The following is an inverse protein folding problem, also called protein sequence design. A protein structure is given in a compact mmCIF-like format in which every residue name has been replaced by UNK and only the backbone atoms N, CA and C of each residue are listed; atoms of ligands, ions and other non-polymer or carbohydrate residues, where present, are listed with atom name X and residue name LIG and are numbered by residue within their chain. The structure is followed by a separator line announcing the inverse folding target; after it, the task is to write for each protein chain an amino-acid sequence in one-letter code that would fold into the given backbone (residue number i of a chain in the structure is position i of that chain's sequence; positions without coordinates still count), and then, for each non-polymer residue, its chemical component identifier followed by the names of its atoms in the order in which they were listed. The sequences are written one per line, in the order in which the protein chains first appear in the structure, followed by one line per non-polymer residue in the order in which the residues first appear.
data_IF_334784645499
#
_entry.id   IF_334784645499
#
_cell.length_a   1.000
_cell.length_b   1.000
_cell.length_c   1.000
_cell.angle_alpha   90.00
_cell.angle_beta   90.00
_cell.angle_gamma   90.00
#
_symmetry.space_group_name_H-M   'P 1'
#
loop_
_entity.id
_entity.type
_entity.pdbx_description
1 polymer ?
#
# COMPACT_ATOMS: atom_id res chain seq x y z
N UNK A 1 24.08 -23.26 52.11
CA UNK A 1 24.24 -22.51 50.82
C UNK A 1 23.33 -21.85 49.91
N UNK A 2 22.37 -23.11 49.14
CA UNK A 2 21.75 -22.85 48.02
C UNK A 2 20.35 -22.06 48.04
N UNK A 3 20.09 -21.80 49.47
CA UNK A 3 19.09 -20.97 49.47
C UNK A 3 19.49 -19.20 48.69
N UNK A 4 20.27 -19.63 49.53
CA UNK A 4 21.00 -17.94 48.59
C UNK A 4 21.16 -18.18 47.22
N UNK A 5 21.81 -19.07 46.93
CA UNK A 5 22.15 -19.10 45.19
C UNK A 5 20.55 -19.18 44.37
N UNK A 6 19.83 -19.74 44.82
CA UNK A 6 18.19 -19.88 44.44
C UNK A 6 17.51 -18.62 44.66
N UNK A 7 17.55 -17.54 45.83
CA UNK A 7 16.58 -16.38 45.94
C UNK A 7 18.14 -15.29 44.85
N UNK A 8 19.22 -15.32 44.69
CA UNK A 8 19.70 -14.59 43.52
C UNK A 8 19.12 -15.28 42.45
N UNK A 9 19.37 -16.23 41.79
CA UNK A 9 18.70 -16.94 40.94
C UNK A 9 17.40 -16.30 40.34
N UNK A 10 16.62 -16.24 41.07
CA UNK A 10 15.16 -15.48 41.02
C UNK A 10 15.15 -13.99 40.70
N UNK A 11 15.86 -13.12 41.87
CA UNK A 11 15.99 -12.02 41.61
C UNK A 11 16.63 -11.45 40.14
N UNK A 12 17.42 -12.29 39.91
CA UNK A 12 18.31 -12.31 38.46
C UNK A 12 17.21 -12.28 37.26
N UNK A 13 16.67 -13.51 37.33
CA UNK A 13 15.77 -13.61 36.28
C UNK A 13 14.38 -12.75 36.59
N UNK A 14 14.39 -12.60 37.73
CA UNK A 14 12.99 -11.44 37.76
C UNK A 14 13.27 -10.24 36.84
N UNK A 15 14.52 -9.66 37.77
CA UNK A 15 15.28 -8.22 36.96
C UNK A 15 15.41 -8.54 35.12
N UNK A 16 15.72 -9.78 35.12
CA UNK A 16 16.40 -9.73 33.71
C UNK A 16 14.86 -9.98 32.70
N UNK A 17 13.68 -10.75 33.21
CA UNK A 17 12.51 -10.72 32.44
C UNK A 17 12.06 -9.20 32.61
N UNK A 18 11.93 -8.64 33.92
CA UNK A 18 11.32 -7.31 33.92
C UNK A 18 12.31 -6.56 32.65
N UNK A 19 13.47 -6.11 32.60
CA UNK A 19 14.01 -5.53 31.37
C UNK A 19 13.99 -5.81 29.83
N UNK A 20 13.51 -7.71 29.89
CA UNK A 20 13.49 -7.99 28.62
C UNK A 20 12.65 -7.41 28.32
N UNK A 21 10.93 -7.28 29.12
CA UNK A 21 9.50 -7.06 28.97
C UNK A 21 9.40 -5.49 28.42
N UNK A 22 10.23 -4.81 29.11
CA UNK A 22 10.74 -3.11 29.50
C UNK A 22 11.14 -2.82 27.85
N UNK A 23 12.38 -3.64 27.49
CA UNK A 23 12.74 -3.32 26.36
C UNK A 23 11.39 -3.96 24.76
N UNK A 24 10.91 -4.95 24.74
CA UNK A 24 10.19 -5.66 23.65
C UNK A 24 9.18 -4.33 23.81
N UNK A 25 8.73 -3.78 24.69
CA UNK A 25 7.67 -2.72 24.97
C UNK A 25 7.94 -1.62 24.51
N UNK A 26 9.15 -1.44 25.10
CA UNK A 26 9.90 0.16 24.38
C UNK A 26 10.11 -0.21 22.72
N UNK A 27 10.47 -1.43 22.85
CA UNK A 27 10.61 -1.45 21.24
C UNK A 27 9.66 -1.35 20.62
N UNK A 28 8.41 -2.15 20.61
CA UNK A 28 7.06 -2.09 20.47
C UNK A 28 6.12 -1.02 19.66
N UNK A 29 7.00 0.21 20.92
CA UNK A 29 6.03 1.41 21.05
C UNK A 29 7.17 2.32 20.12
N UNK A 30 7.90 2.23 20.29
CA UNK A 30 9.07 3.19 18.90
C UNK A 30 8.61 2.67 17.58
N UNK A 31 8.39 1.35 17.68
CA UNK A 31 7.79 0.61 15.95
C UNK A 31 6.40 1.45 15.66
N UNK A 32 5.15 1.47 16.61
CA UNK A 32 3.76 2.15 16.70
C UNK A 32 4.44 4.00 16.59
N UNK A 33 5.16 4.38 17.01
CA UNK A 33 4.95 5.42 17.08
C UNK A 33 5.86 6.08 15.40
N UNK A 34 6.59 4.89 14.95
CA UNK A 34 7.50 5.07 13.42
C UNK A 34 6.36 5.27 12.65
N UNK A 35 5.35 4.22 12.44
CA UNK A 35 4.39 3.74 11.64
C UNK A 35 3.56 4.79 11.71
N UNK A 36 2.96 5.84 13.25
CA UNK A 36 1.89 6.94 13.52
C UNK A 36 2.60 8.08 12.35
N UNK A 37 4.35 8.44 13.17
CA UNK A 37 4.56 9.51 12.45
C UNK A 37 4.51 9.33 10.73
N UNK A 38 4.67 8.56 9.84
CA UNK A 38 4.54 8.03 8.21
C UNK A 38 2.89 8.33 8.28
N UNK A 39 2.14 7.92 8.87
CA UNK A 39 0.46 8.17 8.84
C UNK A 39 0.48 9.81 8.87
N UNK A 40 0.53 10.37 10.33
CA UNK A 40 0.61 11.61 10.31
C UNK A 40 1.56 12.70 9.17
N UNK A 41 3.08 12.31 8.84
CA UNK A 41 3.83 12.85 7.78
C UNK A 41 2.85 12.86 6.55
N UNK A 42 2.09 11.84 6.18
CA UNK A 42 1.16 11.31 4.92
C UNK A 42 0.11 12.25 5.03
N UNK A 43 -0.65 12.64 5.73
CA UNK A 43 -1.53 13.55 6.15
C UNK A 43 -1.14 14.97 5.88
N UNK A 44 0.20 15.38 6.83
CA UNK A 44 0.28 16.76 6.88
C UNK A 44 0.83 17.15 5.13
N UNK A 45 1.31 16.49 4.56
CA UNK A 45 1.59 16.73 3.42
C UNK A 45 0.65 16.67 2.09
N UNK A 46 -0.63 15.88 2.32
CA UNK A 46 -1.75 15.91 1.92
C UNK A 46 -2.11 17.49 1.86
N UNK A 47 -2.05 17.91 3.00
CA UNK A 47 -3.09 19.19 3.05
C UNK A 47 -2.20 20.22 2.70
N UNK A 48 -0.71 20.08 2.93
CA UNK A 48 -0.02 21.34 2.36
C UNK A 48 -0.31 21.02 0.54
N UNK A 49 -0.34 19.99 -0.36
CA UNK A 49 -0.39 19.70 -1.59
C UNK A 49 -1.54 20.02 -1.92
N UNK A 50 -2.54 19.62 -1.13
CA UNK A 50 -4.05 19.92 -1.46
C UNK A 50 -3.94 21.56 -1.70
N UNK A 51 -3.51 22.33 -0.73
CA UNK A 51 -3.88 24.13 -0.29
C UNK A 51 -2.67 24.82 -1.27
N UNK A 52 -1.55 24.25 -1.92
CA UNK A 52 -0.77 24.32 -2.81
C UNK A 52 -1.13 24.44 -4.22
N UNK A 53 -1.98 23.44 -4.85
CA UNK A 53 -2.83 22.69 -6.11
C UNK A 53 -3.75 22.75 -6.24
N UNK A 54 -4.73 22.56 -4.98
CA UNK A 54 -6.09 22.79 -5.38
C UNK A 54 -6.70 24.17 -6.34
N UNK A 55 -6.42 24.87 -5.72
CA UNK A 55 -6.92 26.06 -6.46
C UNK A 55 -6.15 26.28 -8.02
N UNK A 56 -5.23 26.20 -8.55
CA UNK A 56 -4.66 26.27 -9.48
C UNK A 56 -4.82 24.79 -10.54
N UNK A 57 -5.13 24.06 -9.76
CA UNK A 57 -5.57 22.81 -10.73
C UNK A 57 -7.02 23.03 -11.19
N UNK A 58 -8.12 23.70 -10.53
CA UNK A 58 -9.39 24.44 -10.70
C UNK A 58 -9.71 25.67 -12.08
N UNK A 59 -7.89 26.67 -11.72
CA UNK A 59 -8.39 27.52 -12.54
C UNK A 59 -7.94 26.33 -13.91
N UNK A 60 -6.72 25.65 -13.95
CA UNK A 60 -6.52 24.97 -15.14
C UNK A 60 -7.50 24.10 -15.97
N UNK A 61 -8.38 23.26 -15.04
CA UNK A 61 -9.57 22.81 -15.47
C UNK A 61 -10.45 23.93 -16.17
N UNK A 62 -11.15 25.12 -15.81
CA UNK A 62 -11.76 26.10 -16.02
C UNK A 62 -11.22 26.64 -17.53
N UNK A 63 -9.45 26.46 -17.70
CA UNK A 63 -9.02 26.51 -18.64
C UNK A 63 -9.36 25.85 -20.02
N UNK A 64 -9.00 25.07 -19.70
CA UNK A 64 -9.45 23.56 -20.27
C UNK A 64 -11.06 23.61 -21.21
N UNK A 65 -11.86 23.96 -20.34
CA UNK A 65 -13.28 24.18 -20.62
C UNK A 65 -13.59 25.06 -21.29
N UNK A 66 -13.14 26.68 -21.34
CA UNK A 66 -13.06 27.65 -21.94
C UNK A 66 -13.12 27.38 -23.53
N UNK A 67 -11.90 26.49 -23.98
CA UNK A 67 -11.02 25.91 -24.91
C UNK A 67 -11.64 25.54 -25.65
N UNK A 68 -12.04 24.01 -25.01
CA UNK A 68 -13.44 23.12 -25.88
C UNK A 68 -13.98 23.84 -25.92
N UNK A 69 -15.33 24.94 -25.21
CA UNK A 69 -16.21 25.64 -25.77
C UNK A 69 -16.02 26.73 -27.03
N UNK A 70 -14.63 26.89 -27.01
CA UNK A 70 -14.13 28.12 -28.06
C UNK A 70 -13.89 27.17 -29.62
N UNK A 71 -13.29 25.95 -29.02
CA UNK A 71 -12.66 24.95 -29.87
C UNK A 71 -14.79 24.17 -31.08
N UNK A 72 -15.60 24.19 -29.90
CA UNK A 72 -16.06 23.65 -30.41
C UNK A 72 -18.04 25.02 -31.16
N UNK A 73 -17.61 26.03 -30.94
CA UNK A 73 -18.41 27.23 -31.59
C UNK A 73 -17.68 27.59 -32.76
N UNK A 74 -16.00 27.30 -33.06
CA UNK A 74 -15.88 27.77 -34.25
C UNK A 74 -16.10 26.81 -35.08
N UNK A 75 -16.29 25.41 -35.11
CA UNK A 75 -16.97 24.33 -36.11
C UNK A 75 -18.41 25.10 -36.30
N UNK A 76 -19.76 24.81 -35.41
CA UNK A 76 -20.55 25.59 -35.22
C UNK A 76 -20.83 26.91 -35.90
N UNK A 77 -20.16 27.89 -35.86
CA UNK A 77 -20.18 28.66 -36.50
C UNK A 77 -19.97 28.73 -38.29
N UNK A 78 -18.66 27.70 -38.65
CA UNK A 78 -18.67 27.27 -39.74
C UNK A 78 -19.76 26.27 -40.41
N UNK A 79 -20.62 25.97 -40.34
CA UNK A 79 -20.71 24.37 -40.63
C UNK A 79 -22.60 24.58 -40.53
N UNK A 80 -23.24 24.76 -41.18
CA UNK A 80 -24.70 24.39 -40.89
C UNK A 80 -25.59 22.99 -41.20
N UNK A 81 -24.36 22.21 -41.88
CA UNK A 81 -25.02 21.00 -42.13
C UNK A 81 -24.79 19.58 -40.60
N UNK A 82 -25.23 19.34 -39.94
CA UNK A 82 -24.75 18.25 -39.36
C UNK A 82 -24.38 17.51 -40.16
N UNK A 83 -23.46 16.44 -40.08
CA UNK A 83 -22.87 15.37 -40.98
C UNK A 83 -21.73 14.71 -40.05
N UNK A 84 -21.61 13.32 -40.10
CA UNK A 84 -20.78 12.40 -38.87
C UNK A 84 -19.55 13.23 -38.97
N UNK A 85 -18.80 13.87 -40.05
CA UNK A 85 -17.33 14.51 -40.04
C UNK A 85 -17.32 15.83 -39.09
N UNK A 86 -18.73 16.89 -39.06
CA UNK A 86 -18.47 17.39 -38.41
C UNK A 86 -18.71 17.04 -36.52
N UNK A 87 -19.50 15.91 -36.07
CA UNK A 87 -19.45 15.45 -34.87
C UNK A 87 -18.26 14.77 -34.54
N UNK A 88 -17.41 14.28 -35.59
CA UNK A 88 -15.68 13.71 -35.64
C UNK A 88 -15.14 15.35 -35.36
N UNK A 89 -15.23 15.93 -35.29
CA UNK A 89 -14.77 17.13 -35.46
C UNK A 89 -14.83 17.92 -33.57
N UNK A 90 -16.59 17.67 -33.07
CA UNK A 90 -17.19 18.07 -32.08
C UNK A 90 -16.16 17.23 -31.02
N UNK A 91 -16.22 15.88 -31.40
CA UNK A 91 -15.65 15.25 -30.56
C UNK A 91 -14.14 15.32 -30.18
N UNK A 92 -13.53 15.57 -31.35
CA UNK A 92 -11.78 15.84 -31.20
C UNK A 92 -11.90 17.43 -30.04
N UNK A 93 -12.56 18.61 -30.24
CA UNK A 93 -12.57 19.56 -29.23
C UNK A 93 -12.83 18.77 -27.85
N UNK A 94 -14.12 18.28 -27.67
CA UNK A 94 -14.20 17.51 -26.10
C UNK A 94 -13.21 16.42 -26.00
N UNK A 95 -12.57 15.79 -26.57
CA UNK A 95 -11.37 14.44 -26.37
C UNK A 95 -10.22 14.52 -26.23
N UNK A 96 -9.80 16.02 -26.15
CA UNK A 96 -8.33 16.81 -26.23
C UNK A 96 -7.97 16.84 -24.25
N UNK A 97 -9.50 16.99 -24.03
CA UNK A 97 -9.86 17.80 -22.41
C UNK A 97 -10.22 16.85 -21.36
N UNK A 98 -10.66 16.07 -21.49
CA UNK A 98 -11.30 14.73 -21.36
C UNK A 98 -10.15 13.71 -20.47
N UNK A 99 -8.80 14.38 -20.47
CA UNK A 99 -8.18 13.49 -19.51
C UNK A 99 -8.47 13.49 -17.56
N UNK A 100 -9.15 12.72 -17.38
CA UNK A 100 -9.32 12.40 -16.17
C UNK A 100 -8.08 12.32 -15.14
N UNK A 101 -7.56 13.50 -14.93
CA UNK A 101 -6.65 13.33 -13.69
C UNK A 101 -7.82 13.84 -12.84
N UNK A 102 -7.31 13.18 -11.63
CA UNK A 102 -8.51 13.47 -10.27
C UNK A 102 -8.25 15.04 -9.81
N UNK A 103 -9.75 15.23 -9.24
CA UNK A 103 -9.37 16.31 -8.40
C UNK A 103 -8.30 16.91 -7.00
N UNK A 104 -7.72 17.58 -6.86
CA UNK A 104 -6.86 17.73 -5.70
C UNK A 104 -8.24 17.54 -4.52
N UNK A 105 -8.14 16.89 -4.08
CA UNK A 105 -9.21 16.84 -2.79
C UNK A 105 -8.19 16.26 -1.43
N UNK A 106 -8.70 16.09 -0.35
CA UNK A 106 -7.99 16.17 1.02
C UNK A 106 -7.65 14.50 0.88
N UNK A 107 -8.55 13.49 0.24
CA UNK A 107 -8.27 12.23 0.30
C UNK A 107 -7.23 11.82 -0.65
N UNK A 108 -7.50 12.45 -2.02
CA UNK A 108 -6.38 12.04 -3.00
C UNK A 108 -5.08 12.90 -2.95
N UNK A 109 -4.75 14.11 -2.25
CA UNK A 109 -3.79 14.59 -1.68
C UNK A 109 -2.98 13.91 -0.63
N UNK A 110 -3.65 13.30 0.34
CA UNK A 110 -2.83 12.44 0.94
C UNK A 110 -2.72 11.36 0.67
N UNK A 111 -3.10 10.77 -0.30
CA UNK A 111 -2.94 9.42 -0.87
C UNK A 111 -1.54 9.83 -1.67
N UNK A 112 -1.01 10.88 -2.88
CA UNK A 112 -0.09 11.34 -3.34
C UNK A 112 1.23 11.82 -2.52
N UNK A 113 0.64 11.95 -1.14
CA UNK A 113 1.65 12.28 -0.14
C UNK A 113 2.32 11.19 0.35
N UNK A 114 1.11 9.74 0.29
CA UNK A 114 1.62 9.00 1.00
C UNK A 114 2.65 7.70 -0.35
N UNK A 115 1.91 8.13 -1.32
CA UNK A 115 2.23 7.16 -2.75
C UNK A 115 3.76 7.59 -3.02
N UNK A 116 4.27 8.62 -2.88
CA UNK A 116 5.87 9.27 -2.72
C UNK A 116 6.15 8.70 -1.74
N UNK A 117 5.91 8.81 -0.31
CA UNK A 117 6.54 8.41 0.95
C UNK A 117 7.11 7.17 0.68
N UNK A 118 6.17 6.26 0.14
CA UNK A 118 6.31 4.60 0.05
C UNK A 118 6.51 4.45 -1.06
N UNK A 119 7.12 5.09 -2.45
CA UNK A 119 7.07 5.30 -3.41
C UNK A 119 6.85 3.84 -4.07
N UNK A 120 5.07 3.89 -3.92
CA UNK A 120 3.97 3.48 -4.64
C UNK A 120 3.84 4.44 -5.91
N UNK A 121 4.11 5.68 -5.45
CA UNK A 121 3.63 6.60 -6.52
C UNK A 121 1.99 7.18 -6.35
N UNK A 122 1.29 7.61 -7.30
CA UNK A 122 -0.09 8.03 -7.07
C UNK A 122 -0.56 8.62 -8.42
N UNK A 123 -0.28 7.94 -9.95
CA UNK A 123 -0.12 8.41 -11.00
C UNK A 123 -1.49 8.67 -11.66
N UNK A 124 -2.78 9.57 -10.45
CA UNK A 124 -3.59 10.06 -10.90
C UNK A 124 -3.57 11.50 -11.18
N UNK A 125 -2.94 11.95 -9.92
CA UNK A 125 -2.37 13.58 -9.89
C UNK A 125 -0.80 13.59 -10.36
N UNK A 126 -0.44 14.93 -10.90
CA UNK A 126 0.40 15.69 -10.40
C UNK A 126 0.74 17.13 -10.55
N UNK A 127 1.69 17.87 -9.41
CA UNK A 127 1.63 19.19 -9.25
C UNK A 127 2.00 19.91 -10.69
N UNK A 128 1.51 20.80 -10.85
CA UNK A 128 1.20 21.69 -12.29
C UNK A 128 2.26 22.46 -11.91
N UNK A 129 2.22 22.96 -10.27
CA UNK A 129 2.51 24.49 -9.80
C UNK A 129 4.45 23.91 -10.20
N UNK A 130 5.34 24.86 -10.01
CA UNK A 130 6.96 24.88 -10.26
C UNK A 130 6.95 24.47 -8.28
N UNK A 131 6.05 25.34 -7.29
CA UNK A 131 6.19 25.03 -5.97
C UNK A 131 6.07 23.53 -5.30
N UNK A 132 4.90 23.55 -6.02
CA UNK A 132 4.36 21.62 -5.40
C UNK A 132 5.17 20.77 -6.25
N UNK A 133 5.84 20.68 -7.89
CA UNK A 133 7.14 19.81 -7.83
C UNK A 133 8.05 20.25 -6.93
N UNK A 134 8.79 21.24 -6.33
CA UNK A 134 9.65 21.25 -5.60
C UNK A 134 9.65 20.87 -3.89
N UNK A 135 8.21 20.86 -3.55
CA UNK A 135 8.13 20.26 -2.46
C UNK A 135 7.96 18.58 -2.81
N UNK A 136 7.14 17.93 -3.76
CA UNK A 136 7.15 16.82 -4.13
C UNK A 136 8.58 15.90 -3.96
N UNK A 137 9.65 16.85 -4.71
CA UNK A 137 11.14 16.74 -4.25
C UNK A 137 11.46 16.52 -2.92
N UNK A 138 11.45 17.55 -1.92
CA UNK A 138 12.11 18.04 -0.76
C UNK A 138 10.90 16.56 0.32
N UNK A 139 9.95 16.78 0.06
CA UNK A 139 9.01 15.49 0.47
C UNK A 139 9.62 14.12 0.56
N UNK A 140 9.80 14.04 -1.10
CA UNK A 140 10.76 12.41 -0.94
C UNK A 140 11.78 12.31 -0.45
N UNK A 141 12.49 13.10 -0.39
CA UNK A 141 14.15 12.89 0.07
C UNK A 141 13.76 13.19 1.60
N UNK A 142 12.84 13.31 2.31
CA UNK A 142 12.57 13.38 3.47
C UNK A 142 12.02 11.95 4.20
N UNK A 143 10.63 11.59 3.66
CA UNK A 143 9.65 10.71 3.68
C UNK A 143 10.55 9.31 3.51
N UNK A 144 11.25 9.18 1.94
CA UNK A 144 11.25 7.63 1.75
C UNK A 144 12.43 7.34 2.68
N UNK A 145 13.78 7.64 3.16
CA UNK A 145 14.28 7.03 4.40
C UNK A 145 13.63 6.55 5.57
N UNK A 146 12.76 7.48 6.26
CA UNK A 146 11.82 7.16 6.82
C UNK A 146 10.83 5.58 6.84
N UNK A 147 10.31 5.93 5.60
CA UNK A 147 9.73 4.45 5.47
C UNK A 147 10.76 3.34 5.10
N UNK A 148 11.98 3.53 4.57
CA UNK A 148 12.99 2.58 4.17
C UNK A 148 12.80 2.38 6.03
N UNK A 149 13.33 3.02 6.95
CA UNK A 149 13.84 2.28 8.57
C UNK A 149 12.33 1.62 8.81
N UNK A 150 11.67 1.85 8.40
CA UNK A 150 9.94 1.57 8.98
C UNK A 150 9.72 0.17 8.17
N UNK A 151 10.11 -0.11 7.19
CA UNK A 151 9.99 -1.16 6.44
C UNK A 151 10.97 -2.54 6.73
N UNK A 152 11.87 -1.94 7.15
CA UNK A 152 13.14 -2.59 7.86
C UNK A 152 13.24 -3.40 8.96
N UNK A 153 12.38 -2.31 9.80
CA UNK A 153 12.05 -2.43 11.34
C UNK A 153 11.19 -3.77 10.88
N UNK A 154 10.18 -3.98 10.35
CA UNK A 154 9.11 -4.34 9.98
C UNK A 154 9.35 -5.82 9.57
N UNK A 155 10.03 -5.76 8.83
CA UNK A 155 10.72 -7.22 8.33
C UNK A 155 11.60 -8.41 9.24
N UNK A 156 11.94 -7.29 10.39
CA UNK A 156 12.96 -8.20 11.69
C UNK A 156 11.84 -8.27 12.29
N UNK A 157 10.53 -7.72 12.74
CA UNK A 157 9.45 -7.87 13.55
C UNK A 157 9.06 -9.27 12.92
N UNK A 158 8.62 -9.72 11.73
CA UNK A 158 7.67 -10.49 10.93
C UNK A 158 8.71 -11.63 11.22
N UNK A 159 10.04 -11.65 10.93
CA UNK A 159 10.97 -12.71 10.75
C UNK A 159 10.69 -13.43 12.48
N UNK A 160 10.91 -12.62 13.11
CA UNK A 160 10.66 -13.18 14.83
C UNK A 160 9.27 -13.79 14.93
N UNK A 161 8.44 -13.38 14.69
CA UNK A 161 7.00 -13.69 14.64
C UNK A 161 6.94 -14.94 13.84
N UNK A 162 7.75 -15.29 12.82
CA UNK A 162 7.56 -16.37 11.92
C UNK A 162 8.60 -17.36 12.83
N UNK A 163 9.25 -17.01 13.35
CA UNK A 163 10.42 -18.16 13.93
C UNK A 163 9.41 -18.78 15.21
N UNK A 164 8.89 -17.92 16.34
CA UNK A 164 8.16 -18.18 16.88
C UNK A 164 6.53 -18.93 16.69
N UNK A 165 6.13 -18.92 15.56
CA UNK A 165 5.26 -19.70 15.32
C UNK A 165 6.05 -20.72 14.51
N UNK A 166 6.86 -21.08 13.88
CA UNK A 166 7.49 -22.58 13.56
C UNK A 166 7.46 -23.22 14.54
N UNK A 167 8.23 -22.48 15.64
CA UNK A 167 8.28 -23.10 17.03
C UNK A 167 7.10 -24.31 17.70
N UNK A 168 6.39 -22.98 17.86
CA UNK A 168 4.89 -23.31 18.34
C UNK A 168 4.28 -24.23 17.40
N UNK A 169 4.47 -24.73 15.77
CA UNK A 169 4.14 -25.24 15.47
C UNK A 169 4.09 -27.09 15.57
N UNK A 170 6.01 -26.59 15.65
CA UNK A 170 7.02 -28.10 15.62
C UNK A 170 6.20 -28.86 16.57
N UNK A 171 6.62 -28.03 18.55
CA UNK A 171 6.03 -28.14 19.55
C UNK A 171 4.69 -29.36 19.64
N UNK A 172 3.34 -28.53 18.84
CA UNK A 172 2.64 -28.77 18.70
C UNK A 172 2.28 -30.50 17.96
N UNK A 173 3.01 -30.52 16.64
CA UNK A 173 3.09 -31.77 15.86
C UNK A 173 3.93 -32.75 16.62
N UNK A 174 4.62 -32.32 17.28
CA UNK A 174 5.86 -32.89 18.41
C UNK A 174 4.67 -34.17 19.89
N UNK A 175 4.01 -33.25 20.37
CA UNK A 175 3.20 -34.11 20.96
C UNK A 175 1.88 -34.67 20.33
N UNK A 176 1.35 -34.64 19.58
CA UNK A 176 0.69 -35.34 18.44
C UNK A 176 1.31 -36.96 17.90
N UNK A 177 2.70 -36.81 17.44
CA UNK A 177 3.71 -37.82 17.34
C UNK A 177 4.22 -38.22 18.53
N UNK A 178 4.14 -38.14 19.82
CA UNK A 178 4.60 -38.64 20.55
C UNK A 178 3.27 -39.92 21.21
N UNK A 179 2.22 -39.42 21.11
CA UNK A 179 1.07 -40.19 21.34
C UNK A 179 1.03 -40.75 20.50
N UNK A 180 1.08 -41.26 19.12
CA UNK A 180 1.45 -41.88 18.10
C UNK A 180 2.52 -42.96 18.34
N UNK A 181 3.54 -42.41 18.83
CA UNK A 181 5.16 -43.40 18.30
C UNK A 181 5.05 -43.88 19.74
N UNK A 182 4.17 -43.76 20.79
CA UNK A 182 3.95 -44.77 21.91
C UNK A 182 3.11 -45.80 21.51
N UNK A 183 1.86 -45.81 21.06
CA UNK A 183 1.76 -46.94 20.54
C UNK A 183 2.09 -47.90 19.41
N UNK A 184 3.32 -47.42 18.47
CA UNK A 184 3.76 -47.57 17.33
C UNK A 184 4.78 -48.04 16.97
N UNK A 185 5.67 -47.96 18.56
CA UNK A 185 6.76 -48.31 19.04
C UNK A 185 7.34 -49.95 19.46
N UNK A 186 6.21 -50.12 19.39
CA UNK A 186 5.36 -51.90 19.89
C UNK A 186 5.75 -52.31 18.19
N UNK A 187 5.88 -52.07 17.22
CA UNK A 187 5.76 -52.61 15.72
C UNK A 187 7.44 -51.71 14.86
N UNK A 188 7.46 -50.79 14.84
CA UNK A 188 8.51 -50.68 14.16
C UNK A 188 9.74 -49.68 14.56
N UNK A 189 10.63 -49.92 14.47
CA UNK A 189 11.75 -49.51 15.00
C UNK A 189 12.69 -49.54 14.08
N UNK A 190 12.37 -48.00 12.68
CA UNK A 190 13.41 -47.66 12.31
C UNK A 190 12.69 -46.27 11.24
N UNK A 191 12.86 -45.18 11.56
CA UNK A 191 13.42 -44.02 10.80
C UNK A 191 13.67 -43.30 11.57
N UNK A 192 14.55 -42.52 11.94
CA UNK A 192 15.20 -41.30 12.19
C UNK A 192 14.72 -40.21 11.34
N UNK A 193 12.93 -39.44 11.34
CA UNK A 193 12.67 -38.67 10.29
C UNK A 193 13.99 -37.26 10.77
N UNK A 194 14.91 -37.39 9.30
CA UNK A 194 15.39 -35.94 9.20
C UNK A 194 14.79 -34.69 10.11
N UNK A 195 14.68 -33.53 10.83
CA UNK A 195 13.79 -32.85 11.01
C UNK A 195 13.35 -31.87 9.94
N UNK A 196 11.88 -32.54 9.78
CA UNK A 196 11.10 -31.85 8.41
C UNK A 196 11.53 -30.49 8.30
N UNK A 197 11.67 -29.73 7.48
CA UNK A 197 11.98 -28.62 6.59
C UNK A 197 10.66 -28.06 6.20
N UNK A 198 9.88 -27.48 7.16
CA UNK A 198 8.79 -26.84 7.96
C UNK A 198 8.49 -26.09 6.25
N UNK A 199 7.50 -27.16 5.34
CA UNK A 199 7.92 -26.27 4.12
C UNK A 199 8.32 -25.42 3.21
N UNK A 200 9.21 -25.13 2.73
CA UNK A 200 9.02 -23.98 1.59
C UNK A 200 7.61 -24.04 1.19
N UNK A 201 6.71 -24.92 0.49
CA UNK A 201 5.19 -25.27 0.20
C UNK A 201 4.31 -24.63 0.96
N UNK A 202 4.48 -24.61 2.49
CA UNK A 202 3.91 -24.18 3.53
C UNK A 202 3.85 -23.07 3.96
N UNK A 203 5.34 -21.99 3.77
CA UNK A 203 5.41 -20.75 3.93
C UNK A 203 5.09 -20.13 3.44
N UNK A 204 5.14 -20.35 1.63
CA UNK A 204 4.97 -20.02 0.53
C UNK A 204 2.94 -19.67 0.41
N UNK A 205 2.41 -20.88 0.72
CA UNK A 205 0.98 -21.14 0.89
C UNK A 205 0.53 -20.02 2.13
N UNK A 206 1.09 -19.41 2.93
CA UNK A 206 0.56 -18.24 4.30
C UNK A 206 1.34 -17.21 3.85
N UNK A 207 2.12 -17.14 3.08
CA UNK A 207 2.34 -15.37 2.23
C UNK A 207 0.89 -15.74 1.81
N UNK A 208 0.54 -16.29 0.29
CA UNK A 208 -0.21 -16.58 -0.69
C UNK A 208 -2.21 -16.22 0.40
N UNK A 209 -2.34 -16.45 1.01
CA UNK A 209 -3.33 -16.31 2.00
C UNK A 209 -3.07 -14.82 2.63
N UNK A 210 -2.37 -14.71 3.10
CA UNK A 210 -1.93 -13.13 3.93
C UNK A 210 -1.97 -12.42 2.78
N UNK A 211 -1.55 -12.33 2.49
CA UNK A 211 -2.06 -11.82 0.59
C UNK A 211 -3.11 -11.36 -0.40
N UNK A 212 -3.67 -12.40 0.04
CA UNK A 212 -4.94 -12.75 -0.69
C UNK A 212 -5.73 -12.36 0.59
N UNK A 213 -6.27 -12.27 1.48
CA UNK A 213 -6.65 -11.82 2.77
C UNK A 213 -6.39 -10.21 2.79
N UNK A 214 -5.44 -10.30 2.80
CA UNK A 214 -5.27 -8.21 2.29
C UNK A 214 -5.86 -7.19 1.00
N UNK A 215 -5.57 -8.41 0.00
CA UNK A 215 -6.10 -7.74 -1.71
C UNK A 215 -7.69 -7.90 -1.28
N UNK A 216 -8.26 -8.93 -0.75
CA UNK A 216 -9.93 -8.66 -0.17
C UNK A 216 -9.85 -7.78 0.90
N UNK A 217 -9.61 -7.91 2.07
CA UNK A 217 -9.96 -6.56 2.82
C UNK A 217 -9.77 -5.44 2.40
N UNK A 218 -9.04 -4.95 1.31
CA UNK A 218 -8.86 -3.46 0.75
C UNK A 218 -10.04 -3.51 -0.50
N UNK A 219 -10.55 -4.33 -0.70
CA UNK A 219 -11.56 -4.41 -2.26
C UNK A 219 -12.72 -3.83 -1.23
N UNK A 220 -13.13 -4.86 0.25
CA UNK A 220 -14.14 -4.48 1.00
C UNK A 220 -14.06 -2.65 1.35
N UNK A 221 -12.72 -2.06 2.03
CA UNK A 221 -12.61 -0.96 2.33
C UNK A 221 -12.69 0.10 1.28
N UNK A 222 -12.04 -0.14 -0.19
CA UNK A 222 -12.27 1.01 -1.09
C UNK A 222 -13.86 1.65 -1.63
N UNK A 223 -14.91 0.30 -1.33
CA UNK A 223 -16.01 0.98 -1.73
C UNK A 223 -16.60 1.98 -0.40
N UNK A 224 -16.20 1.59 1.00
CA UNK A 224 -16.43 1.97 2.30
C UNK A 224 -16.02 3.44 2.12
N UNK A 225 -15.00 3.40 1.49
CA UNK A 225 -13.69 4.78 1.55
C UNK A 225 -14.48 6.06 0.60
N UNK A 226 -14.67 5.46 -0.70
CA UNK A 226 -14.75 6.29 -2.16
C UNK A 226 -16.54 6.27 -1.91
N UNK A 227 -17.15 5.23 -1.79
CA UNK A 227 -18.66 5.72 -2.30
C UNK A 227 -19.12 5.03 -3.35
N UNK A 228 -18.89 5.06 -4.35
CA UNK A 228 -18.46 4.88 -5.83
C UNK A 228 -17.93 3.40 -6.00
N UNK A 229 -17.14 2.87 -5.68
CA UNK A 229 -16.50 2.05 -6.86
C UNK A 229 -16.75 0.49 -5.93
N UNK A 230 -17.53 -0.35 -7.29
CA UNK A 230 -17.99 -2.33 -7.08
C UNK A 230 -16.82 -2.64 -5.79
N UNK A 231 -17.00 -3.93 -5.51
CA UNK A 231 -16.15 -4.42 -4.91
C UNK A 231 -15.65 -5.01 -5.98
N UNK A 232 -15.24 -5.31 -7.47
CA UNK A 232 -14.57 -5.83 -8.46
C UNK A 232 -13.39 -4.71 -8.68
N UNK A 233 -13.90 -3.68 -8.73
CA UNK A 233 -13.06 -2.43 -8.77
C UNK A 233 -12.10 -1.74 -7.78
N UNK A 234 -12.65 -1.85 -6.54
CA UNK A 234 -11.67 -1.72 -5.37
C UNK A 234 -10.69 -3.14 -5.69
N UNK A 235 -11.10 -4.68 -5.79
CA UNK A 235 -10.46 -5.86 -5.63
C UNK A 235 -8.76 -5.37 -6.81
N UNK A 236 -9.49 -4.90 -8.11
CA UNK A 236 -8.82 -4.26 -8.84
C UNK A 236 -7.68 -3.23 -8.62
N UNK A 237 -8.30 -1.98 -8.29
CA UNK A 237 -7.49 -0.97 -7.68
C UNK A 237 -6.73 -1.73 -6.34
N UNK A 238 -6.75 -2.30 -5.47
CA UNK A 238 -6.19 -2.72 -4.48
C UNK A 238 -5.11 -3.55 -4.48
N UNK A 239 -5.34 -4.56 -6.17
CA UNK A 239 -4.28 -5.24 -6.57
C UNK A 239 -3.39 -4.76 -7.12
N UNK A 240 -3.24 -3.19 -7.88
CA UNK A 240 -2.27 -2.75 -8.59
C UNK A 240 -1.54 -1.73 -7.52
N UNK A 241 -2.70 -1.31 -6.59
CA UNK A 241 -1.64 -0.89 -5.38
C UNK A 241 -0.57 -1.62 -4.66
N UNK A 242 -0.98 -2.50 -4.18
CA UNK A 242 -0.23 -3.48 -3.13
C UNK A 242 0.61 -4.19 -4.01
N UNK A 243 0.63 -4.56 -5.75
CA UNK A 243 1.77 -5.01 -6.21
C UNK A 243 2.49 -3.50 -6.80
N UNK A 244 2.77 -2.52 -6.57
CA UNK A 244 3.01 -1.79 -7.30
C UNK A 244 2.77 -1.47 -9.11
N UNK A 245 1.99 -2.39 -9.42
CA UNK A 245 1.58 -2.27 -11.05
C UNK A 245 0.91 -0.92 -11.34
N UNK A 246 1.41 0.36 -11.43
CA UNK A 246 0.95 1.32 -11.56
C UNK A 246 0.98 1.14 -13.59
N UNK A 247 -0.06 1.10 -13.73
CA UNK A 247 -0.25 1.47 -15.38
C UNK A 247 -0.77 2.64 -15.66
N UNK A 248 -0.89 3.86 -15.12
CA UNK A 248 -0.78 5.16 -15.42
C UNK A 248 -2.25 5.17 -16.64
N UNK A 249 -3.37 4.72 -16.17
CA UNK A 249 -4.31 4.71 -17.44
C UNK A 249 -3.75 4.54 -18.95
N UNK A 250 -2.53 3.52 -19.05
CA UNK A 250 -2.10 3.40 -20.31
C UNK A 250 -3.71 2.29 -20.73
N UNK A 251 -4.87 3.14 -21.45
CA UNK A 251 -5.44 3.09 -22.16
C UNK A 251 -5.30 3.46 -24.17
N UNK A 252 -4.75 2.04 -24.97
CA UNK A 252 -4.21 3.33 -25.91
C UNK A 252 -5.37 2.81 -27.14
N UNK A 253 -6.00 3.94 -26.49
CA UNK A 253 -6.78 4.78 -27.27
C UNK A 253 -6.36 5.20 -28.67
N UNK A 254 -6.41 4.46 -29.72
CA UNK A 254 -5.84 4.40 -31.49
C UNK A 254 -6.82 6.04 -32.07
N UNK A 255 -7.19 6.39 -31.56
CA UNK A 255 -8.09 7.92 -32.30
C UNK A 255 -7.57 9.05 -32.38
N UNK A 256 -6.67 8.79 -31.21
CA UNK A 256 -5.44 10.50 -30.86
C UNK A 256 -4.65 10.65 -32.38
N UNK A 257 -4.53 9.84 -33.09
CA UNK A 257 -3.64 9.76 -34.72
C UNK A 257 -4.65 10.65 -35.60
N UNK A 258 -6.14 10.52 -35.38
CA UNK A 258 -7.15 11.05 -36.39
C UNK A 258 -7.56 12.36 -35.86
N UNK A 259 -7.41 12.80 -34.78
CA UNK A 259 -7.67 14.20 -34.50
C UNK A 259 -6.66 14.97 -34.81
N UNK A 260 -5.74 15.10 -36.02
CA UNK A 260 -4.49 15.19 -35.84
C UNK A 260 -4.76 16.02 -37.33
#
# INVERSE_FOLDING_TARGET
LDSVINMIRYFLQKFMTRQLNVEHFRRHLLHCSLLLFIIVYSFCGGLVFYKLEGDAAKSLQNEKIIKTNLCIEQILRKTKNYSDEVLEQIECCWRVNTDETAEWNYVTSTLYGFGIVTTLGYNRIAPITTAGRMLAIFYGLCGIPVTMIAIAITGRKLNTVVVNWKQKLANFKSRNIDGKKSLKSIEDQKEEEEPEEISSGFATFLIFITFAAYVIFGALLLPLLNGEVDFLNGLYYNFLCLTAIDFGHLIPRRWAILCK
#
